data_IF_393655980662
#
_entry.id   IF_393655980662
#
_cell.length_a   1.000
_cell.length_b   1.000
_cell.length_c   1.000
_cell.angle_alpha   90.00
_cell.angle_beta   90.00
_cell.angle_gamma   90.00
#
_symmetry.space_group_name_H-M   'P 1'
#
loop_
_entity.id
_entity.type
_entity.pdbx_description
1 polymer ?
#
# COMPACT_ATOMS: atom_id res chain seq x y z
N UNK A 1 39.89 -29.91 29.76
CA UNK A 1 39.15 -28.49 29.51
C UNK A 1 37.81 -28.59 29.43
N UNK A 2 36.95 -28.67 30.17
CA UNK A 2 35.30 -28.54 29.65
C UNK A 2 34.92 -26.87 29.34
N UNK A 3 34.75 -26.52 27.94
CA UNK A 3 34.36 -24.89 28.27
C UNK A 3 32.74 -24.94 28.87
N UNK A 4 32.87 -23.97 29.65
CA UNK A 4 32.51 -23.12 30.58
C UNK A 4 31.18 -22.33 29.63
N UNK A 5 30.13 -22.58 29.71
CA UNK A 5 29.16 -21.77 28.96
C UNK A 5 29.43 -20.59 30.03
N UNK A 6 29.41 -19.40 29.59
CA UNK A 6 29.30 -18.44 30.23
C UNK A 6 28.01 -17.54 29.96
N UNK A 7 26.95 -17.39 30.44
CA UNK A 7 25.55 -16.74 29.99
C UNK A 7 26.04 -15.67 30.01
N UNK A 8 25.72 -14.53 30.03
CA UNK A 8 25.86 -12.98 29.92
C UNK A 8 24.39 -12.39 29.98
N UNK A 9 23.96 -12.42 31.07
CA UNK A 9 22.14 -11.63 31.57
C UNK A 9 22.43 -9.81 31.44
N UNK A 10 21.94 -8.99 30.65
CA UNK A 10 21.69 -7.84 30.73
C UNK A 10 20.80 -7.65 31.09
N UNK A 11 20.93 -6.62 32.27
CA UNK A 11 19.43 -5.90 32.99
C UNK A 11 19.06 -4.77 32.03
N UNK A 12 18.27 -4.59 31.24
CA UNK A 12 17.76 -3.11 30.89
C UNK A 12 16.60 -2.75 31.87
N UNK A 13 17.10 -1.33 31.78
CA UNK A 13 15.78 -0.11 32.52
C UNK A 13 15.60 0.82 31.59
N UNK A 14 14.88 1.65 31.42
CA UNK A 14 14.03 2.60 31.10
C UNK A 14 12.98 2.47 30.32
N UNK A 15 12.01 3.52 29.78
CA UNK A 15 10.35 3.81 28.94
C UNK A 15 10.78 2.26 27.99
N UNK A 16 9.42 2.36 27.45
CA UNK A 16 9.51 1.05 26.30
C UNK A 16 10.07 1.26 25.14
N UNK A 17 10.06 2.65 24.48
CA UNK A 17 10.93 3.44 23.36
C UNK A 17 12.65 2.92 23.39
N UNK A 18 13.19 2.88 25.01
CA UNK A 18 14.79 3.14 25.13
C UNK A 18 14.79 1.83 24.88
N UNK A 19 13.75 0.55 25.69
CA UNK A 19 13.81 -0.65 25.81
C UNK A 19 14.18 -0.94 24.58
N UNK A 20 13.16 -1.11 23.84
CA UNK A 20 13.08 -1.22 21.98
C UNK A 20 14.51 -0.61 21.30
N UNK A 21 14.65 0.14 21.48
CA UNK A 21 15.75 1.03 20.23
C UNK A 21 17.04 0.14 21.32
N UNK A 22 17.27 -0.21 22.33
CA UNK A 22 18.27 -1.36 23.22
C UNK A 22 18.00 -2.85 22.25
N UNK A 23 16.52 -2.90 21.80
CA UNK A 23 16.54 -4.52 21.81
C UNK A 23 17.02 -4.44 19.84
N UNK A 24 16.88 -3.24 19.14
CA UNK A 24 17.22 -3.60 17.84
C UNK A 24 18.75 -3.05 17.58
N UNK A 25 19.30 -2.45 18.73
CA UNK A 25 20.80 -2.56 18.23
C UNK A 25 21.50 -4.09 19.03
N UNK A 26 20.89 -4.49 19.74
CA UNK A 26 21.57 -6.18 19.89
C UNK A 26 21.14 -7.24 19.14
N UNK A 27 19.96 -6.81 18.15
CA UNK A 27 19.61 -7.91 16.93
C UNK A 27 20.36 -7.81 15.35
N UNK A 28 21.48 -8.00 15.70
CA UNK A 28 22.70 -7.57 14.86
C UNK A 28 23.28 -9.28 14.60
N UNK A 29 23.09 -10.45 15.21
CA UNK A 29 23.53 -11.43 15.78
C UNK A 29 23.00 -12.46 15.58
N UNK A 30 23.03 -13.48 15.09
CA UNK A 30 22.30 -14.82 14.56
C UNK A 30 20.80 -14.38 13.84
N UNK A 31 20.07 -14.90 13.51
CA UNK A 31 19.09 -15.17 12.53
C UNK A 31 18.10 -13.71 13.35
N UNK A 32 18.02 -12.79 12.10
CA UNK A 32 17.32 -11.58 12.79
C UNK A 32 15.89 -11.45 13.14
N UNK A 33 15.81 -10.94 13.96
CA UNK A 33 13.96 -11.02 14.56
C UNK A 33 13.42 -9.86 13.83
N UNK A 34 12.18 -9.46 13.58
CA UNK A 34 11.15 -9.12 12.60
C UNK A 34 11.44 -7.96 13.60
N UNK A 35 10.65 -7.00 13.46
CA UNK A 35 10.22 -5.99 14.26
C UNK A 35 8.99 -5.88 14.91
N UNK A 36 8.43 -6.90 14.53
CA UNK A 36 6.85 -6.80 15.41
C UNK A 36 7.27 -8.20 16.22
N UNK A 37 8.34 -8.90 15.98
CA UNK A 37 9.33 -10.06 17.51
C UNK A 37 9.72 -9.26 18.52
N UNK A 38 10.37 -8.23 17.74
CA UNK A 38 10.86 -7.01 18.79
C UNK A 38 10.06 -6.29 19.48
N UNK A 39 9.21 -5.70 19.26
CA UNK A 39 7.61 -5.10 20.05
C UNK A 39 7.42 -5.89 20.41
N UNK A 40 6.74 -6.97 20.40
CA UNK A 40 6.55 -8.32 21.68
C UNK A 40 7.35 -8.56 22.68
N UNK A 41 8.97 -8.06 22.31
CA UNK A 41 9.30 -8.78 23.60
C UNK A 41 9.17 -7.64 24.51
N UNK A 42 8.75 -6.82 23.66
CA UNK A 42 9.09 -5.38 24.81
C UNK A 42 7.88 -4.28 25.45
N UNK A 43 6.29 -5.27 24.85
CA UNK A 43 5.06 -4.98 24.97
C UNK A 43 4.76 -6.28 25.01
N UNK A 44 5.07 -7.14 26.18
CA UNK A 44 5.01 -8.29 26.60
C UNK A 44 3.55 -8.37 27.72
N UNK A 45 2.24 -8.79 27.53
CA UNK A 45 0.82 -8.82 28.58
C UNK A 45 0.16 -9.72 28.14
N UNK A 46 -1.12 -9.77 28.57
CA UNK A 46 -2.13 -10.68 27.85
C UNK A 46 -2.84 -10.35 26.97
N UNK A 47 -2.92 -9.19 26.56
CA UNK A 47 -3.15 -8.70 24.85
C UNK A 47 -2.00 -9.65 23.86
N UNK A 48 -0.79 -9.29 24.20
CA UNK A 48 0.06 -9.94 22.89
C UNK A 48 0.11 -11.47 23.08
N UNK A 49 -0.15 -12.36 24.31
CA UNK A 49 -0.49 -13.05 24.01
C UNK A 49 -1.55 -13.74 23.48
N UNK A 50 -2.81 -13.28 23.51
CA UNK A 50 -3.77 -13.14 23.15
C UNK A 50 -3.84 -13.01 21.19
N UNK A 51 -3.49 -12.14 21.16
CA UNK A 51 -3.60 -11.51 19.37
C UNK A 51 -2.58 -12.66 19.05
N UNK A 52 -1.29 -13.35 19.20
CA UNK A 52 -0.78 -14.52 18.84
C UNK A 52 -1.38 -15.78 18.25
N UNK A 53 -2.31 -15.88 19.32
CA UNK A 53 -3.41 -17.41 19.23
C UNK A 53 -4.22 -16.94 17.79
N UNK A 54 -4.50 -16.14 17.40
CA UNK A 54 -5.21 -15.44 16.04
C UNK A 54 -4.23 -15.53 14.67
N UNK A 55 -3.22 -14.69 15.29
CA UNK A 55 -2.07 -14.20 13.86
C UNK A 55 -1.09 -14.96 13.85
N UNK A 56 -0.26 -15.39 15.00
CA UNK A 56 1.30 -15.68 14.66
C UNK A 56 1.61 -16.98 15.34
N UNK A 57 1.24 -18.13 14.58
CA UNK A 57 1.26 -19.79 14.36
C UNK A 57 1.39 -19.80 12.96
N UNK A 58 1.67 -21.30 12.51
CA UNK A 58 1.61 -21.82 11.20
C UNK A 58 -0.29 -22.15 10.93
N UNK A 59 -0.46 -21.81 10.07
CA UNK A 59 -2.34 -21.89 9.98
C UNK A 59 -3.03 -21.05 10.72
N UNK A 60 -2.82 -20.13 11.42
CA UNK A 60 -3.92 -19.41 12.05
C UNK A 60 -4.76 -18.66 11.51
N UNK A 61 -5.56 -18.83 12.40
CA UNK A 61 -7.13 -18.25 12.21
C UNK A 61 -7.51 -17.05 11.04
N UNK A 62 -5.89 -15.91 11.28
CA UNK A 62 -6.23 -15.11 10.50
C UNK A 62 -5.64 -15.52 8.76
N UNK A 63 -4.60 -16.21 9.09
CA UNK A 63 -4.25 -17.15 7.72
C UNK A 63 -5.39 -17.95 6.69
N UNK A 64 -5.58 -18.49 7.65
CA UNK A 64 -7.51 -19.38 7.09
C UNK A 64 -8.28 -18.46 6.54
N UNK A 65 -8.59 -17.41 7.07
CA UNK A 65 -9.35 -16.13 6.94
C UNK A 65 -8.50 -15.51 5.38
N UNK A 66 -7.61 -15.07 5.20
CA UNK A 66 -7.01 -13.96 4.78
C UNK A 66 -5.70 -14.07 3.64
N UNK A 67 -5.48 -15.27 3.46
CA UNK A 67 -4.31 -15.76 2.96
C UNK A 67 -4.13 -15.11 1.30
N UNK A 68 -5.44 -15.22 1.23
CA UNK A 68 -5.80 -14.06 -0.30
C UNK A 68 -5.60 -12.82 -0.64
N UNK A 69 -5.85 -11.88 0.57
CA UNK A 69 -5.52 -10.80 0.63
C UNK A 69 -4.58 -10.49 1.28
N UNK A 70 -3.53 -10.82 1.88
CA UNK A 70 -2.77 -10.63 2.23
C UNK A 70 -1.02 -10.69 1.13
N UNK A 71 -0.21 -10.00 1.29
CA UNK A 71 1.33 -9.64 0.41
C UNK A 71 1.73 -11.55 0.33
N UNK A 72 1.77 -11.67 -0.92
CA UNK A 72 2.54 -12.95 -1.57
C UNK A 72 3.84 -13.16 -0.27
N UNK A 73 3.69 -14.49 0.05
CA UNK A 73 4.65 -14.82 0.72
C UNK A 73 4.60 -14.19 2.70
N UNK A 74 3.70 -13.30 3.01
CA UNK A 74 3.08 -12.92 4.44
C UNK A 74 2.91 -13.94 5.28
N UNK A 75 3.98 -14.24 6.09
CA UNK A 75 4.63 -15.15 6.88
C UNK A 75 3.59 -15.18 8.63
N UNK A 76 2.67 -15.97 8.89
CA UNK A 76 2.12 -15.96 10.74
C UNK A 76 3.17 -15.84 11.43
N UNK A 77 4.18 -17.15 11.25
CA UNK A 77 5.48 -17.66 11.91
C UNK A 77 6.05 -16.11 12.23
N UNK A 78 6.52 -15.34 11.44
CA UNK A 78 6.91 -14.11 11.34
C UNK A 78 6.46 -12.93 11.93
N UNK A 79 5.23 -13.32 12.00
CA UNK A 79 4.19 -12.26 12.79
C UNK A 79 3.47 -10.60 12.33
N UNK A 80 3.67 -11.18 10.76
CA UNK A 80 3.76 -9.90 9.34
C UNK A 80 1.94 -10.24 9.24
N UNK A 81 1.44 -11.01 9.67
CA UNK A 81 -0.29 -10.61 9.63
C UNK A 81 -0.47 -9.97 11.44
N UNK A 82 0.18 -10.59 12.34
CA UNK A 82 0.45 -9.56 13.36
C UNK A 82 -0.11 -7.83 13.25
N UNK A 83 1.20 -7.70 12.85
CA UNK A 83 1.84 -6.52 12.00
C UNK A 83 1.15 -5.59 11.43
N UNK A 84 0.48 -6.36 10.33
CA UNK A 84 -0.51 -5.84 9.45
C UNK A 84 -1.51 -5.13 10.13
N UNK A 85 -2.15 -6.54 11.30
CA UNK A 85 -3.42 -5.71 11.79
C UNK A 85 -3.29 -4.79 12.83
N UNK A 86 -2.08 -4.94 13.22
CA UNK A 86 -2.15 -3.72 14.36
C UNK A 86 -1.76 -2.46 13.84
N UNK A 87 -1.06 -2.15 12.38
CA UNK A 87 -1.02 -1.26 11.63
C UNK A 87 -2.51 -0.44 11.04
N UNK A 88 -3.17 -1.39 10.47
CA UNK A 88 -4.47 -1.15 10.17
C UNK A 88 -5.45 -0.29 11.66
N UNK A 89 -5.16 -0.85 12.09
CA UNK A 89 -6.36 -0.44 13.32
C UNK A 89 -5.75 0.93 14.41
N UNK A 90 -4.49 0.49 14.63
CA UNK A 90 -3.73 2.19 14.73
C UNK A 90 -4.63 3.05 13.98
N UNK A 91 -4.00 3.25 12.92
CA UNK A 91 -4.50 4.15 12.07
C UNK A 91 -6.05 4.31 11.76
N UNK A 92 -7.08 3.11 11.83
CA UNK A 92 -8.25 3.45 12.13
C UNK A 92 -8.56 4.13 13.92
N UNK A 93 -8.15 3.92 14.39
CA UNK A 93 -7.79 4.43 15.68
C UNK A 93 -7.56 5.99 16.12
N UNK A 94 -6.58 6.43 14.65
CA UNK A 94 -6.02 7.74 14.92
C UNK A 94 -4.78 7.84 16.03
N UNK A 95 -4.07 6.16 15.46
CA UNK A 95 -2.51 6.50 16.28
C UNK A 95 -1.58 6.52 15.22
N UNK A 96 -0.29 7.33 16.04
CA UNK A 96 0.48 7.11 14.42
C UNK A 96 1.60 5.89 14.52
N UNK A 97 1.58 5.32 14.94
CA UNK A 97 2.26 3.72 15.17
C UNK A 97 2.00 2.49 15.46
N UNK A 98 2.87 1.20 15.75
CA UNK A 98 2.12 -0.03 16.23
C UNK A 98 2.75 0.37 17.94
N UNK A 99 3.67 0.86 17.87
CA UNK A 99 3.80 0.99 19.31
C UNK A 99 3.00 1.50 20.23
N UNK A 100 2.84 2.77 20.03
CA UNK A 100 1.84 3.49 20.53
C UNK A 100 0.16 2.76 20.56
N UNK A 101 0.12 1.78 19.84
CA UNK A 101 -0.94 0.71 19.60
C UNK A 101 -0.80 -0.27 20.56
N UNK A 102 -0.09 -0.73 20.64
CA UNK A 102 0.35 -1.45 21.26
C UNK A 102 0.65 -1.39 23.10
N UNK A 103 1.63 -0.31 23.01
CA UNK A 103 1.70 0.22 23.93
C UNK A 103 0.54 0.29 24.97
N UNK A 104 -0.33 0.75 24.34
CA UNK A 104 -2.05 1.07 25.46
C UNK A 104 -3.12 -0.19 25.31
N UNK A 105 -2.76 -0.89 24.67
CA UNK A 105 -3.21 -2.61 24.87
C UNK A 105 -2.66 -3.25 25.33
N UNK A 106 -1.43 -3.43 25.69
CA UNK A 106 -0.59 -4.43 26.32
C UNK A 106 -1.18 -5.47 27.17
N UNK A 107 -1.98 -4.48 28.40
CA UNK A 107 -2.44 -4.92 29.37
C UNK A 107 -3.94 -5.48 29.65
N UNK A 108 -4.59 -5.37 28.40
CA UNK A 108 -5.73 -5.22 28.09
C UNK A 108 -5.65 -6.73 28.57
N UNK A 109 -7.29 -7.44 28.61
CA UNK A 109 -7.29 -9.04 28.84
C UNK A 109 -7.28 -9.61 27.93
N UNK A 110 -7.69 -9.50 26.61
CA UNK A 110 -7.79 -9.79 25.29
C UNK A 110 -7.48 -9.17 23.79
N UNK A 111 -7.58 -9.98 22.79
CA UNK A 111 -7.20 -9.00 21.82
C UNK A 111 -8.26 -9.43 20.66
N UNK A 112 -9.42 -9.34 21.46
CA UNK A 112 -10.59 -9.60 20.67
C UNK A 112 -10.75 -8.34 19.92
N UNK A 113 -11.21 -7.06 19.91
CA UNK A 113 -11.11 -5.92 19.33
C UNK A 113 -10.55 -5.84 17.91
N UNK A 114 -9.08 -5.91 18.16
CA UNK A 114 -8.18 -6.24 16.82
C UNK A 114 -8.80 -7.58 16.21
N UNK A 115 -8.45 -8.42 16.45
CA UNK A 115 -9.38 -9.69 15.69
C UNK A 115 -11.12 -9.33 14.75
N UNK A 116 -11.73 -8.98 15.43
CA UNK A 116 -13.06 -8.31 15.52
C UNK A 116 -12.87 -7.37 14.42
N UNK A 117 -11.92 -6.72 14.19
CA UNK A 117 -11.21 -5.12 13.41
C UNK A 117 -11.25 -6.31 11.91
N UNK A 118 -10.05 -7.18 11.86
CA UNK A 118 -9.57 -7.53 11.14
C UNK A 118 -10.52 -8.66 10.06
N UNK A 119 -11.44 -9.26 11.14
CA UNK A 119 -12.42 -9.95 10.86
C UNK A 119 -13.66 -9.33 10.07
N UNK A 120 -14.00 -7.81 10.46
CA UNK A 120 -14.17 -7.07 9.39
C UNK A 120 -14.15 -6.24 8.25
N UNK A 121 -12.85 -5.86 8.23
CA UNK A 121 -11.66 -5.98 7.21
C UNK A 121 -12.13 -6.58 5.99
N UNK A 122 -11.45 -8.19 6.04
CA UNK A 122 -11.75 -9.15 5.29
C UNK A 122 -12.96 -9.20 4.85
N UNK A 123 -14.02 -9.12 5.72
CA UNK A 123 -15.53 -9.71 5.03
C UNK A 123 -16.40 -8.47 4.74
N UNK A 124 -15.76 -7.01 4.37
CA UNK A 124 -15.50 -5.90 3.69
C UNK A 124 -15.49 -6.54 2.36
N UNK A 125 -14.02 -7.00 2.13
CA UNK A 125 -13.44 -7.07 1.29
C UNK A 125 -14.03 -7.97 0.01
N UNK A 126 -14.46 -9.31 1.15
CA UNK A 126 -15.03 -10.23 0.19
C UNK A 126 -16.55 -9.80 -0.58
N UNK A 127 -17.18 -9.30 0.33
CA UNK A 127 -18.71 -8.31 0.05
C UNK A 127 -18.35 -7.92 -1.15
N UNK A 128 -17.25 -6.31 -1.57
CA UNK A 128 -17.44 -5.49 -2.15
C UNK A 128 -16.47 -6.12 -3.06
N UNK A 129 -15.96 -7.33 -3.18
CA UNK A 129 -14.71 -7.67 -4.30
C UNK A 129 -15.28 -8.73 -4.51
N UNK A 130 -15.66 -9.43 -4.35
CA UNK A 130 -16.56 -11.40 -4.64
C UNK A 130 -15.56 -11.80 -6.08
N UNK A 131 -15.19 -11.41 -6.61
CA UNK A 131 -14.43 -12.13 -7.34
C UNK A 131 -12.98 -12.03 -7.24
N UNK A 132 -12.41 -13.28 -6.67
CA UNK A 132 -10.81 -13.44 -6.28
C UNK A 132 -9.80 -12.95 -7.24
N UNK A 133 -9.27 -12.22 -7.09
CA UNK A 133 -7.85 -12.58 -8.10
C UNK A 133 -6.60 -12.25 -7.55
N UNK A 134 -5.43 -12.78 -8.18
CA UNK A 134 -4.22 -13.18 -7.50
C UNK A 134 -3.67 -11.84 -7.02
N UNK A 135 -3.64 -10.33 -7.94
CA UNK A 135 -3.63 -8.75 -7.17
C UNK A 135 -4.54 -8.62 -6.04
N UNK A 136 -5.19 -9.11 -5.75
CA UNK A 136 -5.83 -8.64 -4.32
C UNK A 136 -4.68 -8.63 -3.49
N UNK A 137 -3.54 -9.89 -3.34
CA UNK A 137 -2.73 -9.94 -2.20
C UNK A 137 -1.78 -8.63 -2.08
N UNK A 138 -1.87 -7.97 -2.92
CA UNK A 138 -1.18 -6.85 -2.92
C UNK A 138 -1.52 -5.34 -3.20
N UNK A 139 -2.83 -5.52 -2.17
CA UNK A 139 -3.67 -4.30 -1.97
C UNK A 139 -3.65 -4.21 -0.57
N UNK A 140 -4.09 -2.36 -0.14
CA UNK A 140 -3.72 -2.26 1.55
C UNK A 140 -5.05 -2.15 2.15
N UNK A 141 -5.61 -3.62 2.31
CA UNK A 141 -7.24 -3.41 2.74
C UNK A 141 -7.17 -2.56 3.51
N UNK A 142 -6.84 -2.69 4.82
CA UNK A 142 -6.95 -1.79 5.99
C UNK A 142 -7.25 -0.22 5.92
N UNK A 143 -6.38 0.36 5.30
CA UNK A 143 -6.72 1.50 4.53
C UNK A 143 -7.73 1.68 3.93
N UNK A 144 -8.25 0.97 2.74
CA UNK A 144 -9.34 1.01 1.97
C UNK A 144 -10.62 0.59 2.98
N UNK A 145 -10.73 0.14 3.79
CA UNK A 145 -11.54 -0.06 4.77
C UNK A 145 -12.02 0.47 5.78
N UNK A 146 -10.89 1.62 5.95
CA UNK A 146 -11.13 2.93 7.14
C UNK A 146 -11.67 3.70 6.21
N UNK A 147 -11.48 3.98 5.30
CA UNK A 147 -12.06 5.02 4.03
C UNK A 147 -13.14 4.70 3.92
N UNK A 148 -13.24 3.37 3.15
CA UNK A 148 -14.82 3.17 2.20
C UNK A 148 -15.28 2.22 3.03
N UNK A 149 -15.26 1.39 3.91
CA UNK A 149 -15.96 0.55 4.73
C UNK A 149 -17.31 0.83 5.49
N UNK A 150 -17.55 2.04 5.46
CA UNK A 150 -18.83 2.73 5.94
C UNK A 150 -20.12 2.82 4.63
N UNK A 151 -19.35 3.11 3.34
CA UNK A 151 -19.91 4.01 2.44
C UNK A 151 -20.86 2.64 1.49
N UNK A 152 -21.71 3.08 1.12
CA UNK A 152 -22.38 2.33 0.10
C UNK A 152 -22.12 1.94 -1.28
N UNK A 153 -21.51 0.77 -1.46
CA UNK A 153 -20.95 0.58 -2.48
C UNK A 153 -21.41 -0.33 -3.78
N UNK A 154 -21.61 -0.45 -4.52
CA UNK A 154 -22.51 -0.95 -5.52
C UNK A 154 -21.31 -2.73 -6.26
N UNK A 155 -21.21 -3.73 -5.34
CA UNK A 155 -20.35 -4.94 -5.95
C UNK A 155 -20.02 -4.71 -7.41
N UNK A 156 -21.51 -5.33 -7.72
CA UNK A 156 -21.78 -5.27 -9.41
C UNK A 156 -21.26 -4.32 -10.26
N UNK A 157 -21.40 -3.41 -10.17
CA UNK A 157 -20.75 -1.84 -10.80
C UNK A 157 -18.94 -2.11 -10.71
N UNK A 158 -18.54 -2.02 -9.54
CA UNK A 158 -17.43 -2.18 -8.95
C UNK A 158 -16.54 -3.16 -9.72
N UNK A 159 -16.92 -4.49 -10.02
CA UNK A 159 -16.78 -5.64 -10.14
C UNK A 159 -16.52 -5.42 -11.98
N UNK A 160 -17.68 -5.05 -12.76
CA UNK A 160 -17.53 -4.24 -13.77
C UNK A 160 -16.97 -3.27 -14.14
N UNK A 161 -16.39 -2.63 -13.39
CA UNK A 161 -14.73 -1.87 -13.72
C UNK A 161 -13.64 -1.86 -13.53
N UNK A 162 -13.38 -3.05 -12.52
CA UNK A 162 -11.91 -3.65 -12.04
C UNK A 162 -11.71 -5.01 -13.15
N UNK A 163 -12.75 -5.26 -13.78
CA UNK A 163 -12.47 -6.52 -15.22
C UNK A 163 -12.33 -5.66 -16.20
N UNK A 164 -12.77 -4.59 -16.60
CA UNK A 164 -12.27 -3.32 -17.42
C UNK A 164 -11.22 -3.61 -17.60
N UNK A 165 -11.28 -3.11 -16.49
CA UNK A 165 -9.54 -2.44 -15.71
C UNK A 165 -8.26 -3.38 -15.84
N UNK A 166 -8.57 -5.12 -15.59
CA UNK A 166 -7.93 -6.02 -16.01
C UNK A 166 -7.25 -6.48 -17.46
N UNK A 167 -8.79 -5.56 -18.23
CA UNK A 167 -7.94 -6.37 -19.85
C UNK A 167 -7.64 -4.91 -20.33
N UNK A 168 -7.00 -3.75 -19.28
CA UNK A 168 -6.85 -2.79 -20.32
C UNK A 168 -4.93 -2.77 -19.98
N UNK A 169 -4.14 -3.14 -20.99
CA UNK A 169 -2.75 -3.15 -21.44
C UNK A 169 -2.26 -2.09 -20.73
N UNK A 170 -2.90 -0.36 -20.57
CA UNK A 170 -2.26 0.65 -20.57
C UNK A 170 -2.19 0.87 -19.01
N UNK A 171 -2.96 0.43 -18.44
CA UNK A 171 -2.88 -0.17 -16.45
C UNK A 171 -1.54 -0.64 -16.18
N UNK A 172 -0.98 -0.53 -15.83
CA UNK A 172 0.61 -1.61 -15.20
C UNK A 172 0.18 -1.75 -14.17
N UNK A 173 -0.20 -0.94 -12.59
CA UNK A 173 0.15 -1.56 -11.64
C UNK A 173 -1.49 -1.96 -11.29
N UNK A 174 -1.83 -3.34 -11.64
CA UNK A 174 -3.12 -4.30 -11.43
C UNK A 174 -3.88 -4.42 -9.97
N UNK A 175 -3.12 -4.34 -8.62
CA UNK A 175 -3.13 -4.34 -7.75
C UNK A 175 -3.58 -2.67 -7.81
N UNK A 176 -3.42 -1.04 -7.86
CA UNK A 176 -3.97 -0.28 -8.08
C UNK A 176 -5.71 -0.16 -8.75
N UNK A 177 -6.21 -0.97 -9.30
CA UNK A 177 -7.08 -0.86 -9.86
C UNK A 177 -8.26 -1.20 -8.81
N UNK A 178 -8.18 -1.65 -7.69
CA UNK A 178 -9.13 -1.63 -6.18
C UNK A 178 -9.27 -0.15 -5.76
N UNK A 179 -8.13 0.21 -5.49
CA UNK A 179 -8.18 1.84 -4.74
C UNK A 179 -8.55 2.69 -5.83
N UNK A 180 -8.50 2.98 -6.89
CA UNK A 180 -8.93 3.68 -8.52
C UNK A 180 -10.36 3.10 -8.28
N UNK A 181 -11.01 2.54 -8.62
CA UNK A 181 -12.40 2.67 -8.43
C UNK A 181 -13.69 1.91 -7.16
N UNK A 182 -12.54 3.19 -6.00
CA UNK A 182 -13.31 3.44 -4.89
C UNK A 182 -12.87 5.06 -4.73
N UNK A 183 -11.76 5.61 -5.04
CA UNK A 183 -11.37 7.07 -5.58
C UNK A 183 -11.85 7.84 -6.72
N UNK A 184 -11.39 7.13 -7.65
CA UNK A 184 -10.97 7.74 -9.07
C UNK A 184 -9.55 8.27 -9.38
N UNK A 185 -8.95 7.85 -8.68
CA UNK A 185 -7.66 8.56 -8.46
C UNK A 185 -6.11 7.68 -9.91
N UNK A 186 -6.43 7.97 -11.05
CA UNK A 186 -5.52 7.35 -11.85
C UNK A 186 -3.99 7.44 -11.65
N UNK A 187 -3.41 7.63 -10.29
CA UNK A 187 -1.80 7.15 -9.58
C UNK A 187 -2.09 6.33 -8.91
N UNK A 188 -2.96 5.15 -8.79
CA UNK A 188 -2.96 3.86 -8.07
C UNK A 188 -2.54 3.38 -9.44
N UNK A 189 -3.10 3.41 -10.72
CA UNK A 189 -3.04 1.96 -11.43
C UNK A 189 -1.43 2.51 -12.88
N UNK A 190 -0.58 3.24 -12.36
CA UNK A 190 0.46 3.39 -13.13
C UNK A 190 0.39 3.22 -14.42
N UNK A 191 -0.37 4.24 -15.17
CA UNK A 191 -0.54 4.38 -16.17
C UNK A 191 0.78 4.15 -17.73
N UNK A 192 0.48 3.55 -18.41
CA UNK A 192 1.56 3.34 -19.30
C UNK A 192 2.22 4.89 -19.24
N UNK A 193 3.62 4.83 -19.98
CA UNK A 193 3.83 6.12 -20.12
C UNK A 193 4.19 5.83 -22.08
N UNK A 194 4.31 6.85 -22.57
CA UNK A 194 4.88 7.27 -24.31
C UNK A 194 6.31 6.94 -24.41
N UNK A 195 5.96 6.19 -25.41
CA UNK A 195 7.35 5.52 -25.79
C UNK A 195 8.11 6.46 -25.92
N UNK A 196 9.74 6.46 -26.22
CA UNK A 196 10.34 7.53 -26.74
C UNK A 196 10.42 7.81 -27.86
N UNK A 197 9.88 6.97 -29.03
CA UNK A 197 9.65 7.09 -30.06
C UNK A 197 8.59 7.53 -30.50
N UNK A 198 7.19 7.54 -30.31
CA UNK A 198 5.92 8.26 -29.54
C UNK A 198 6.13 10.11 -29.37
N UNK A 199 7.19 10.19 -28.01
CA UNK A 199 6.98 11.28 -28.02
C UNK A 199 8.17 12.59 -28.67
N UNK A 200 8.92 11.86 -29.41
CA UNK A 200 10.05 11.93 -30.61
C UNK A 200 8.64 12.80 -31.62
N UNK A 201 8.10 11.78 -32.25
CA UNK A 201 7.03 12.06 -33.60
C UNK A 201 6.06 13.44 -32.98
N UNK A 202 5.19 13.34 -31.92
CA UNK A 202 4.87 14.36 -31.50
C UNK A 202 5.66 15.47 -30.85
N UNK A 203 6.47 15.27 -30.98
CA UNK A 203 7.40 16.56 -31.00
C UNK A 203 7.42 17.30 -32.27
N UNK A 204 8.36 16.53 -32.88
CA UNK A 204 8.55 17.32 -34.26
C UNK A 204 7.10 17.64 -34.84
N UNK A 205 6.31 16.61 -35.16
CA UNK A 205 4.68 17.35 -35.44
C UNK A 205 4.41 18.52 -34.64
N UNK A 206 4.54 18.99 -33.89
CA UNK A 206 4.11 20.11 -32.92
C UNK A 206 4.98 20.97 -33.25
N UNK A 207 6.67 20.74 -33.63
CA UNK A 207 7.98 22.02 -33.94
C UNK A 207 8.19 22.48 -32.78
N UNK A 208 8.28 21.27 -31.56
CA UNK A 208 8.85 22.00 -30.14
C UNK A 208 7.50 22.97 -29.56
N UNK A 209 6.53 23.32 -29.88
CA UNK A 209 5.36 23.65 -29.45
C UNK A 209 4.32 23.49 -28.81
N UNK A 210 4.21 24.05 -27.32
CA UNK A 210 3.42 23.59 -26.27
C UNK A 210 2.01 23.67 -26.70
N UNK A 211 0.62 22.99 -26.99
CA UNK A 211 -0.22 23.24 -27.35
C UNK A 211 -1.29 24.14 -26.08
N UNK A 212 -0.97 24.27 -24.73
CA UNK A 212 -1.36 25.20 -24.09
C UNK A 212 -0.74 26.00 -23.43
N UNK A 213 0.50 26.40 -23.93
CA UNK A 213 0.96 27.60 -23.57
C UNK A 213 0.30 28.92 -24.16
N UNK A 214 -0.01 29.79 -23.46
CA UNK A 214 -0.52 31.29 -23.60
C UNK A 214 0.07 31.91 -23.35
N UNK A 215 -0.43 33.34 -23.72
CA UNK A 215 0.60 34.70 -23.47
C UNK A 215 1.84 34.30 -24.26
N UNK A 216 2.89 35.11 -23.55
CA UNK A 216 4.28 35.38 -23.97
C UNK A 216 4.60 33.50 -24.44
N UNK A 217 4.66 32.72 -23.73
CA UNK A 217 4.67 31.21 -23.78
C UNK A 217 4.30 30.65 -25.39
N UNK A 218 3.14 31.30 -25.99
CA UNK A 218 2.33 31.09 -26.76
C UNK A 218 3.10 30.52 -28.46
N UNK A 219 4.33 30.61 -28.46
CA UNK A 219 5.08 30.73 -29.50
C UNK A 219 6.34 30.30 -29.14
N UNK A 220 7.09 30.02 -28.10
CA UNK A 220 8.09 29.61 -27.09
C UNK A 220 7.88 27.95 -27.81
N UNK A 221 9.17 27.68 -28.50
CA UNK A 221 9.92 26.36 -29.02
C UNK A 221 10.89 25.74 -27.99
N UNK A 222 10.45 24.99 -27.38
CA UNK A 222 10.78 24.19 -26.41
C UNK A 222 11.84 23.05 -26.67
N UNK A 223 12.88 22.56 -26.05
CA UNK A 223 13.36 21.67 -26.15
C UNK A 223 13.19 19.85 -25.67
N UNK A 224 13.25 19.07 -26.37
CA UNK A 224 12.52 17.85 -25.89
C UNK A 224 12.35 17.54 -24.45
N UNK A 225 13.33 17.75 -23.54
CA UNK A 225 13.74 17.42 -22.59
C UNK A 225 13.36 18.82 -21.64
N UNK A 226 12.82 19.59 -21.87
CA UNK A 226 11.90 20.62 -21.37
C UNK A 226 10.49 20.18 -21.56
N UNK A 227 10.11 19.47 -22.26
CA UNK A 227 8.58 18.95 -22.59
C UNK A 227 8.31 17.48 -22.01
N UNK A 228 7.28 17.08 -21.81
CA UNK A 228 6.55 16.00 -20.85
C UNK A 228 5.78 15.40 -22.06
N UNK A 229 5.44 14.30 -22.04
CA UNK A 229 4.15 13.92 -22.95
C UNK A 229 2.81 13.63 -22.32
N UNK A 230 2.09 13.56 -22.69
CA UNK A 230 0.63 13.19 -22.11
C UNK A 230 -0.42 13.05 -23.28
N UNK A 231 -1.11 12.79 -22.62
CA UNK A 231 -2.56 12.01 -23.34
C UNK A 231 -3.05 13.19 -24.51
N UNK A 232 -3.77 13.57 -25.28
CA UNK A 232 -5.05 14.52 -25.58
C UNK A 232 -6.29 14.30 -25.51
N UNK A 233 -6.92 13.45 -25.76
CA UNK A 233 -8.04 12.76 -24.64
C UNK A 233 -7.08 12.36 -23.41
N UNK A 234 -7.47 12.34 -22.39
CA UNK A 234 -7.19 11.65 -20.47
C UNK A 234 -7.41 10.41 -20.72
N UNK A 235 -6.99 9.47 -20.17
CA UNK A 235 -6.81 8.18 -20.05
C UNK A 235 -8.56 7.82 -19.61
N UNK A 236 -8.76 8.45 -18.41
CA UNK A 236 -10.08 8.64 -17.61
C UNK A 236 -11.44 8.17 -18.77
N UNK A 237 -10.81 9.20 -19.64
CA UNK A 237 -11.94 9.42 -21.00
C UNK A 237 -11.94 8.21 -21.65
N UNK A 238 -11.34 7.68 -22.04
CA UNK A 238 -10.89 6.38 -23.26
C UNK A 238 -9.77 6.70 -23.88
N UNK A 239 -9.23 7.61 -23.35
CA UNK A 239 -7.83 7.95 -24.11
C UNK A 239 -6.85 6.67 -24.18
N UNK A 240 -6.12 6.16 -24.81
CA UNK A 240 -4.96 5.48 -25.17
C UNK A 240 -3.95 5.78 -25.11
N UNK A 241 -2.53 5.16 -25.01
CA UNK A 241 -1.17 5.25 -24.77
C UNK A 241 -0.82 5.05 -26.36
N UNK A 242 -1.03 5.90 -27.34
CA UNK A 242 -0.44 5.68 -28.40
C UNK A 242 -0.27 6.53 -29.17
N UNK A 243 0.74 6.60 -30.46
CA UNK A 243 1.62 7.87 -30.58
C UNK A 243 0.18 8.75 -31.56
N UNK A 244 -1.11 8.45 -31.74
CA UNK A 244 -2.09 9.39 -32.18
C UNK A 244 -2.50 10.29 -31.25
N UNK A 245 -2.53 10.09 -29.37
CA UNK A 245 -3.02 10.95 -28.73
C UNK A 245 -1.97 10.58 -28.03
N UNK A 246 -0.49 11.36 -28.30
CA UNK A 246 0.74 11.56 -27.66
C UNK A 246 0.55 13.62 -28.15
N UNK A 247 0.79 14.37 -27.18
CA UNK A 247 0.96 15.35 -27.47
C UNK A 247 2.52 15.81 -25.97
N UNK A 248 3.24 16.74 -26.96
CA UNK A 248 4.09 17.32 -26.11
C UNK A 248 3.83 18.31 -25.52
N UNK A 249 3.43 18.28 -23.81
CA UNK A 249 3.39 20.15 -23.03
C UNK A 249 4.88 20.40 -22.57
N UNK A 250 4.80 21.59 -22.04
CA UNK A 250 5.91 22.19 -21.36
C UNK A 250 5.84 21.47 -19.94
N UNK A 251 6.71 21.77 -18.97
CA UNK A 251 6.28 20.83 -17.99
C UNK A 251 5.30 21.50 -16.87
N UNK A 252 5.02 23.25 -17.09
CA UNK A 252 4.43 23.89 -16.55
C UNK A 252 2.96 23.86 -16.71
N UNK A 253 2.47 23.39 -18.39
CA UNK A 253 1.74 23.08 -18.23
C UNK A 253 1.30 21.49 -18.29
N UNK A 254 2.21 20.94 -18.06
CA UNK A 254 1.76 19.75 -18.07
C UNK A 254 1.52 19.19 -16.16
N UNK A 255 1.95 20.03 -15.35
CA UNK A 255 2.06 19.84 -13.95
C UNK A 255 0.01 20.62 -13.84
N UNK A 256 0.02 21.64 -14.44
CA UNK A 256 -1.48 22.37 -14.26
C UNK A 256 -2.32 21.29 -14.43
N UNK A 257 -2.17 20.73 -15.86
CA UNK A 257 -3.32 19.43 -15.98
C UNK A 257 -3.38 18.34 -15.06
N UNK A 258 -2.09 18.26 -14.43
CA UNK A 258 -2.51 17.18 -13.54
C UNK A 258 -2.68 17.20 -12.08
N UNK A 259 -2.99 18.17 -11.57
CA UNK A 259 -3.42 18.66 -10.77
C UNK A 259 -4.69 19.17 -10.83
N UNK A 260 -5.55 18.77 -11.37
CA UNK A 260 -6.94 19.07 -11.70
C UNK A 260 -7.38 17.64 -12.11
#
# INVERSE_FOLDING_TARGET
MNPQQHCMIYFCSGTDSERLDWFRTINIAGEKLTDQELRNAVYAGPWTADAKRYFSKTGCAAYGLASDYMPAGCSPIRQEYLETAIDWHAQATGLDSIEEYMSKHQHDADAGELWHYFQSVIAWVKATFPTRRKEMKNVKWGELFNQFGTKRLNPTKLEQEVARLMEDEDVEKKSGIYPYVLDGDERHLNIRAFSPNMRREAYEKQKGKCPKCTGENKNKKWELDEMEADHIKPWHEGGKTVGGNCQMLCKDCNRRKSGT
#
